data_IF_942360434695
#
_entry.id   IF_942360434695
#
_cell.length_a   1.000
_cell.length_b   1.000
_cell.length_c   1.000
_cell.angle_alpha   90.00
_cell.angle_beta   90.00
_cell.angle_gamma   90.00
#
_symmetry.space_group_name_H-M   'P 1'
#
loop_
_entity.id
_entity.type
_entity.pdbx_description
1 polymer ?
#
# COMPACT_ATOMS: atom_id res chain seq x y z
N UNK A 1 13.44 0.60 -1.33
CA UNK A 1 11.74 1.00 -0.52
C UNK A 1 11.36 1.94 -0.42
N UNK A 2 12.22 3.08 -0.01
CA UNK A 2 11.93 4.59 -0.13
C UNK A 2 11.59 4.59 -1.55
N UNK A 3 11.66 4.40 -2.90
CA UNK A 3 10.74 4.14 -3.77
C UNK A 3 9.76 3.75 -3.64
N UNK A 4 9.34 2.66 -3.48
CA UNK A 4 8.23 2.29 -3.27
C UNK A 4 6.89 2.69 -2.11
N UNK A 5 7.66 3.08 -1.23
CA UNK A 5 6.96 4.21 -0.39
C UNK A 5 6.44 5.57 -0.95
N UNK A 6 7.06 6.00 -1.51
CA UNK A 6 6.62 7.35 -2.55
C UNK A 6 5.70 7.00 -3.98
N UNK A 7 6.25 6.09 -4.34
CA UNK A 7 4.69 5.13 -4.86
C UNK A 7 3.45 4.98 -4.82
N UNK A 8 3.50 4.60 -3.19
CA UNK A 8 2.21 4.35 -2.37
C UNK A 8 1.60 5.81 -1.85
N UNK A 9 2.61 6.55 -1.65
CA UNK A 9 1.77 7.84 -1.13
C UNK A 9 1.21 8.68 -2.56
N UNK A 10 1.84 8.83 -3.35
CA UNK A 10 0.86 9.04 -4.52
C UNK A 10 0.04 8.70 -5.00
N UNK A 11 -0.14 7.47 -5.51
CA UNK A 11 -1.42 6.87 -5.09
C UNK A 11 -2.36 6.83 -4.57
N UNK A 12 -1.99 7.82 -3.05
CA UNK A 12 -2.73 7.58 -2.11
C UNK A 12 -3.25 9.42 -1.97
N UNK A 13 -3.12 9.98 -3.00
CA UNK A 13 -3.02 11.20 -2.92
C UNK A 13 -3.86 11.36 -3.81
N UNK A 14 -4.17 10.60 -5.04
CA UNK A 14 -4.88 10.68 -6.42
C UNK A 14 -6.49 9.76 -6.03
N UNK A 15 -6.08 8.68 -5.37
CA UNK A 15 -7.54 7.59 -5.24
C UNK A 15 -7.60 7.45 -3.66
N UNK A 16 -8.68 7.76 -2.98
CA UNK A 16 -9.18 7.76 -1.49
C UNK A 16 -8.89 6.23 -0.69
N UNK A 17 -9.10 5.41 -2.06
CA UNK A 17 -9.17 4.13 -1.29
C UNK A 17 -8.06 3.11 -2.44
N UNK A 18 -6.64 2.53 -2.62
CA UNK A 18 -6.10 1.67 -3.49
C UNK A 18 -5.76 0.56 -2.91
N UNK A 19 -6.01 -0.73 -3.71
CA UNK A 19 -5.85 -2.36 -3.33
C UNK A 19 -4.33 -2.78 -3.68
N UNK A 20 -3.60 -3.35 -2.27
CA UNK A 20 -2.53 -3.76 -2.37
C UNK A 20 -2.15 -4.40 -4.41
N UNK A 21 -3.08 -5.10 -4.79
CA UNK A 21 -3.04 -5.50 -5.67
C UNK A 21 -2.69 -4.89 -7.46
N UNK A 22 -3.20 -3.75 -6.76
CA UNK A 22 -3.49 -2.54 -7.79
C UNK A 22 -1.86 -1.54 -7.61
N UNK A 23 -1.52 -1.92 -6.91
CA UNK A 23 0.24 -1.24 -6.79
C UNK A 23 1.14 -1.86 -7.71
N UNK A 24 1.01 -3.13 -8.41
CA UNK A 24 1.31 -3.60 -9.51
C UNK A 24 0.89 -4.01 -10.57
N UNK A 25 1.71 -4.33 -11.61
CA UNK A 25 1.44 -4.24 -13.01
C UNK A 25 0.96 -5.95 -13.99
N UNK A 26 0.97 -5.58 -14.57
CA UNK A 26 0.78 -7.44 -15.33
C UNK A 26 1.69 -8.43 -14.85
N UNK A 27 2.98 -7.68 -14.90
CA UNK A 27 4.09 -9.10 -14.04
C UNK A 27 5.05 -8.19 -13.01
N UNK A 28 4.89 -9.08 -12.57
CA UNK A 28 5.91 -8.14 -10.91
C UNK A 28 6.57 -9.83 -10.52
N UNK A 29 7.49 -9.28 -9.61
CA UNK A 29 8.08 -10.21 -8.77
C UNK A 29 7.83 -10.80 -7.59
N UNK A 30 8.37 -11.84 -6.87
CA UNK A 30 8.30 -12.01 -5.60
C UNK A 30 8.53 -11.23 -4.48
N UNK A 31 9.86 -10.67 -5.03
CA UNK A 31 10.80 -9.56 -4.28
C UNK A 31 10.18 -8.23 -4.19
N UNK A 32 9.51 -7.72 -5.48
CA UNK A 32 8.62 -6.60 -5.83
C UNK A 32 7.53 -7.00 -5.08
N UNK A 33 6.57 -7.94 -4.35
CA UNK A 33 5.82 -7.95 -3.51
C UNK A 33 6.46 -7.62 -2.14
N UNK A 34 7.32 -8.82 -1.65
CA UNK A 34 7.79 -8.22 -0.19
C UNK A 34 8.40 -6.38 -0.01
N UNK A 35 9.04 -5.92 -0.69
CA UNK A 35 9.26 -4.65 -1.15
C UNK A 35 8.35 -4.09 -0.77
N UNK A 36 7.20 -3.98 -2.19
CA UNK A 36 6.20 -3.06 -1.59
C UNK A 36 5.46 -3.52 -0.52
N UNK A 37 5.30 -4.79 0.16
CA UNK A 37 4.63 -4.77 1.33
C UNK A 37 4.98 -4.67 2.40
N UNK A 38 6.54 -4.44 2.64
CA UNK A 38 7.41 -4.09 3.59
C UNK A 38 7.02 -2.07 3.81
N UNK A 39 7.50 -1.37 2.19
CA UNK A 39 7.10 -0.29 2.12
C UNK A 39 5.40 0.22 2.91
N UNK A 40 4.89 -0.57 2.23
CA UNK A 40 3.36 -0.36 2.98
C UNK A 40 3.45 -0.40 4.65
N UNK A 41 4.06 -1.55 5.08
CA UNK A 41 4.50 -1.67 6.89
C UNK A 41 4.75 -0.33 7.32
N UNK A 42 5.49 0.17 6.54
CA UNK A 42 6.54 1.61 6.54
C UNK A 42 5.69 2.78 7.23
N UNK A 43 4.72 2.90 6.13
CA UNK A 43 3.42 3.84 5.72
C UNK A 43 2.42 3.88 6.89
N UNK A 44 2.11 2.48 7.30
CA UNK A 44 1.03 2.60 8.03
C UNK A 44 1.65 2.57 9.44
N UNK A 45 3.23 2.47 10.11
CA UNK A 45 3.57 2.32 11.07
C UNK A 45 3.96 4.24 11.05
N UNK A 46 4.29 4.64 9.88
CA UNK A 46 4.56 6.48 10.21
C UNK A 46 3.14 6.51 10.19
N UNK A 47 1.77 6.57 10.26
CA UNK A 47 0.48 6.70 10.38
C UNK A 47 0.03 7.51 9.27
N UNK A 48 1.14 7.39 8.13
CA UNK A 48 0.06 8.14 7.08
C UNK A 48 -0.72 7.70 6.62
N UNK A 49 -1.04 6.03 6.34
CA UNK A 49 -1.86 4.90 5.66
C UNK A 49 -2.68 4.32 6.78
N UNK A 50 -3.82 4.02 6.84
CA UNK A 50 -4.84 2.92 7.05
C UNK A 50 -4.83 1.50 6.05
N UNK A 51 -4.85 0.08 6.48
CA UNK A 51 -5.21 -0.90 5.92
C UNK A 51 -6.28 -1.47 6.38
N UNK A 52 -7.01 -2.13 5.75
CA UNK A 52 -8.35 -3.19 6.01
C UNK A 52 -7.86 -4.29 4.92
N UNK A 53 -8.24 -5.33 6.13
CA UNK A 53 -7.93 -7.19 5.67
C UNK A 53 -9.27 -7.12 6.18
N UNK A 54 -10.15 -8.28 5.19
CA UNK A 54 -11.51 -8.65 6.34
C UNK A 54 -11.02 -10.38 6.37
N UNK A 55 -10.00 -10.69 6.12
CA UNK A 55 -9.94 -12.29 5.79
C UNK A 55 -8.12 -12.55 5.87
N UNK A 56 -7.43 -13.67 6.20
CA UNK A 56 -6.22 -13.88 6.20
C UNK A 56 -5.78 -14.11 4.81
N UNK A 57 -4.71 -13.60 3.93
CA UNK A 57 -4.66 -13.73 2.31
C UNK A 57 -5.74 -13.34 1.79
N UNK A 58 -6.77 -12.49 2.48
CA UNK A 58 -8.10 -11.73 1.26
C UNK A 58 -6.94 -10.72 1.25
N UNK A 59 -8.08 -9.83 0.71
CA UNK A 59 -7.65 -8.16 -0.26
C UNK A 59 -7.26 -7.41 1.32
N UNK A 60 -6.19 -6.38 0.72
CA UNK A 60 -5.85 -5.53 1.41
C UNK A 60 -6.16 -3.76 0.39
N UNK A 61 -7.13 -3.38 1.33
CA UNK A 61 -7.35 -2.41 0.57
C UNK A 61 -6.82 -1.20 1.71
N UNK A 62 -5.74 -0.22 1.35
CA UNK A 62 -5.38 0.77 1.28
C UNK A 62 -5.86 2.21 1.87
N UNK A 63 -5.89 2.87 2.48
CA UNK A 63 -6.61 4.17 2.25
C UNK A 63 -5.99 5.36 3.70
N UNK A 64 -5.94 6.71 2.89
CA UNK A 64 -4.69 7.87 3.18
C UNK A 64 -5.73 7.84 4.61
N UNK A 65 -4.62 8.16 5.54
CA UNK A 65 -5.55 8.70 7.21
C UNK A 65 -5.43 10.17 6.84
N UNK A 66 -6.61 10.74 6.43
CA UNK A 66 -6.76 12.64 6.87
C UNK A 66 -6.59 12.62 8.04
N UNK A 67 -6.39 13.52 8.85
CA UNK A 67 -6.17 14.19 10.23
C UNK A 67 -7.14 15.35 10.03
N UNK A 68 -9.17 14.86 10.65
CA UNK A 68 -9.75 15.58 10.99
C UNK A 68 -9.13 16.59 11.91
#
# INVERSE_FOLDING_TARGET
IEEKIDYIKQRLNTEAVVSFRQLFGEKFTRNEVIATFLALLEIVRSKFARVKQSESFGEINIERVTSS
#
